data_IF_434232491862
#
_entry.id   IF_434232491862
#
_cell.length_a   1.000
_cell.length_b   1.000
_cell.length_c   1.000
_cell.angle_alpha   90.00
_cell.angle_beta   90.00
_cell.angle_gamma   90.00
#
_symmetry.space_group_name_H-M   'P 1'
#
loop_
_entity.id
_entity.type
_entity.pdbx_description
1 polymer ?
#
# COMPACT_ATOMS: atom_id res chain seq x y z
N UNK A 1 -32.12 24.22 58.84
CA UNK A 1 -33.12 23.32 57.46
C UNK A 1 -33.85 23.44 56.10
N UNK A 2 -32.56 23.21 55.33
CA UNK A 2 -33.39 23.22 53.87
C UNK A 2 -33.24 21.82 53.28
N UNK A 3 -34.03 21.49 53.07
CA UNK A 3 -34.48 20.46 52.35
C UNK A 3 -34.62 21.25 50.67
N UNK A 4 -33.74 20.75 49.99
CA UNK A 4 -33.86 20.91 48.23
C UNK A 4 -34.01 19.21 47.79
N UNK A 5 -35.25 19.64 46.71
CA UNK A 5 -35.66 19.03 46.12
C UNK A 5 -35.18 18.80 45.21
N UNK A 6 -34.84 17.13 44.55
CA UNK A 6 -34.40 17.37 43.29
C UNK A 6 -34.87 16.89 42.55
N UNK A 7 -34.76 17.38 40.70
CA UNK A 7 -35.56 17.56 40.15
C UNK A 7 -36.02 15.74 39.58
N UNK A 8 -36.77 15.10 39.35
CA UNK A 8 -36.78 13.98 39.02
C UNK A 8 -36.31 13.77 37.01
N UNK A 9 -35.49 13.29 36.32
CA UNK A 9 -35.10 13.02 35.36
C UNK A 9 -35.46 11.96 34.97
N UNK A 10 -36.65 12.00 34.09
CA UNK A 10 -37.60 10.88 33.48
C UNK A 10 -36.51 10.13 32.62
N UNK A 11 -35.71 9.35 32.58
CA UNK A 11 -34.74 8.26 31.35
C UNK A 11 -35.97 8.29 30.63
N UNK A 12 -36.00 8.77 29.28
CA UNK A 12 -36.86 8.59 28.51
C UNK A 12 -36.94 7.05 27.71
N UNK A 13 -37.21 6.16 27.05
CA UNK A 13 -37.14 4.52 26.46
C UNK A 13 -36.06 5.09 25.80
N UNK A 14 -34.80 4.59 25.68
CA UNK A 14 -34.17 4.17 24.61
C UNK A 14 -35.09 2.92 23.67
N UNK A 15 -35.30 3.36 22.52
CA UNK A 15 -35.91 2.09 21.69
C UNK A 15 -34.64 1.33 21.17
N UNK A 16 -34.91 -0.19 21.33
CA UNK A 16 -33.53 -0.83 21.07
C UNK A 16 -33.57 -1.36 18.98
N UNK A 17 -33.88 -0.50 18.83
CA UNK A 17 -34.30 -0.47 17.29
C UNK A 17 -34.47 1.00 16.53
N UNK A 18 -33.80 1.84 17.07
CA UNK A 18 -33.25 2.65 16.29
C UNK A 18 -32.09 2.30 16.08
N UNK A 19 -32.06 1.96 14.45
CA UNK A 19 -30.82 1.84 13.43
C UNK A 19 -30.45 3.09 13.53
N UNK A 20 -29.26 3.36 14.48
CA UNK A 20 -28.01 4.65 13.89
C UNK A 20 -27.32 3.67 12.86
N UNK A 21 -27.35 4.15 11.64
CA UNK A 21 -26.54 3.95 10.15
C UNK A 21 -25.47 3.62 11.07
N UNK A 22 -24.91 2.89 11.09
CA UNK A 22 -23.50 2.24 11.33
C UNK A 22 -23.14 2.74 10.12
N UNK A 23 -22.37 3.55 9.65
CA UNK A 23 -21.18 3.58 8.46
C UNK A 23 -20.32 3.14 9.66
N UNK A 24 -19.42 1.77 8.83
CA UNK A 24 -18.29 1.29 9.28
C UNK A 24 -17.19 2.35 9.15
N UNK A 25 -17.52 2.89 9.87
CA UNK A 25 -16.01 4.00 10.01
C UNK A 25 -14.82 3.46 10.96
N UNK A 26 -14.76 2.02 10.42
CA UNK A 26 -13.22 1.56 10.88
C UNK A 26 -12.66 2.47 10.90
N UNK A 27 -11.34 3.37 12.38
CA UNK A 27 -10.27 4.04 11.65
C UNK A 27 -9.61 4.15 10.43
N UNK A 28 -9.55 4.95 9.68
CA UNK A 28 -8.81 4.85 8.35
C UNK A 28 -7.73 5.09 8.96
N UNK A 29 -6.92 3.89 8.89
CA UNK A 29 -5.43 3.86 9.36
C UNK A 29 -4.70 4.38 8.24
N UNK A 30 -3.87 6.42 8.60
CA UNK A 30 -3.62 6.80 7.76
C UNK A 30 -2.80 5.95 6.96
N UNK A 31 -3.09 5.70 5.56
CA UNK A 31 -2.06 5.09 4.88
C UNK A 31 -0.86 5.52 4.63
N UNK A 32 0.80 4.92 4.66
CA UNK A 32 1.43 5.84 4.77
C UNK A 32 3.18 5.33 3.95
N UNK A 33 3.61 5.75 3.36
CA UNK A 33 4.59 5.14 2.44
C UNK A 33 5.74 5.21 3.45
N UNK A 34 5.68 3.76 3.80
CA UNK A 34 7.05 3.12 4.78
C UNK A 34 8.58 3.60 4.35
N UNK A 35 8.55 3.20 3.25
CA UNK A 35 9.77 2.63 2.66
C UNK A 35 10.20 2.67 1.02
N UNK A 36 10.83 3.74 0.60
CA UNK A 36 11.26 3.92 -0.97
C UNK A 36 12.38 2.75 -0.68
N UNK A 37 12.60 1.90 -2.38
CA UNK A 37 13.39 1.13 -2.85
C UNK A 37 13.81 1.35 -3.69
N UNK A 38 14.98 1.30 -4.15
CA UNK A 38 15.68 1.88 -5.32
C UNK A 38 16.69 0.88 -5.16
N UNK A 39 17.55 0.34 -6.39
CA UNK A 39 18.88 -0.05 -6.84
C UNK A 39 19.31 -0.13 -8.40
N UNK A 40 20.55 -0.06 -8.60
CA UNK A 40 20.97 -0.21 -9.93
C UNK A 40 20.35 -0.78 -10.69
N UNK A 41 19.90 -2.20 -10.67
CA UNK A 41 19.15 -3.20 -11.81
C UNK A 41 18.91 -4.14 -10.40
N UNK A 42 17.77 -5.27 -10.36
CA UNK A 42 18.10 -6.39 -9.65
C UNK A 42 16.83 -6.39 -8.36
N UNK A 43 17.34 -7.49 -8.09
CA UNK A 43 17.29 -7.32 -5.96
C UNK A 43 17.74 -8.25 -5.63
N UNK A 44 17.96 -7.54 -4.59
CA UNK A 44 16.41 -6.53 -3.69
C UNK A 44 16.94 -5.08 -3.77
N UNK A 45 15.89 -4.35 -4.06
CA UNK A 45 16.36 -2.75 -3.67
C UNK A 45 16.65 -2.60 -2.29
N UNK A 46 17.04 -1.20 -2.26
CA UNK A 46 17.66 -1.49 -0.90
C UNK A 46 16.96 0.42 -0.61
N UNK A 47 16.66 0.90 0.53
CA UNK A 47 16.46 1.90 1.29
C UNK A 47 16.64 3.00 0.86
N UNK A 48 16.00 4.12 0.46
CA UNK A 48 16.45 5.37 0.63
C UNK A 48 16.01 6.38 1.21
N UNK A 49 16.16 7.70 1.35
CA UNK A 49 15.17 8.56 2.84
C UNK A 49 14.78 9.63 1.75
N UNK A 50 14.84 9.32 0.43
CA UNK A 50 14.48 10.54 -0.27
C UNK A 50 14.34 10.28 -1.80
N UNK A 51 13.24 10.45 -2.75
CA UNK A 51 12.87 9.82 -4.24
C UNK A 51 12.63 11.24 -4.99
N UNK A 52 13.26 11.81 -6.10
CA UNK A 52 12.24 11.78 -7.28
C UNK A 52 11.48 11.01 -8.54
N UNK A 53 10.15 11.30 -8.00
CA UNK A 53 9.06 10.16 -8.55
C UNK A 53 8.98 11.00 -10.12
N UNK A 54 9.57 10.46 -11.71
CA UNK A 54 9.17 10.52 -12.75
C UNK A 54 7.95 10.34 -13.41
N UNK A 55 7.82 10.37 -14.44
CA UNK A 55 6.73 9.90 -15.48
C UNK A 55 6.86 8.44 -15.90
N UNK A 56 8.42 8.12 -15.84
CA UNK A 56 8.66 6.57 -16.63
C UNK A 56 9.86 6.10 -14.75
N UNK A 57 9.30 6.28 -14.21
CA UNK A 57 9.75 5.70 -12.49
C UNK A 57 10.73 7.02 -11.69
N UNK A 58 11.51 6.09 -10.56
CA UNK A 58 12.33 7.07 -9.47
C UNK A 58 13.70 7.04 -10.19
N UNK A 59 14.22 8.21 -9.84
CA UNK A 59 15.36 8.31 -10.52
C UNK A 59 16.57 7.84 -9.63
N UNK A 60 17.19 7.52 -10.38
CA UNK A 60 18.39 6.79 -9.86
C UNK A 60 18.08 5.27 -9.56
N UNK A 61 16.64 4.39 -9.80
CA UNK A 61 16.16 3.39 -9.91
C UNK A 61 16.55 2.22 -11.32
N UNK A 62 17.22 1.48 -11.16
CA UNK A 62 17.89 0.93 -12.74
C UNK A 62 16.76 -0.73 -13.18
N UNK A 63 16.82 -1.02 -13.97
CA UNK A 63 16.08 -2.36 -14.67
C UNK A 63 17.12 -2.97 -15.45
N UNK A 64 17.32 -4.21 -14.65
CA UNK A 64 18.01 -5.35 -15.83
C UNK A 64 17.61 -5.86 -17.20
N UNK A 65 16.23 -6.36 -17.12
CA UNK A 65 14.66 -6.40 -17.92
C UNK A 65 14.54 -5.44 -18.48
N UNK A 66 14.39 -5.37 -19.83
CA UNK A 66 13.75 -4.12 -20.52
C UNK A 66 11.95 -4.01 -20.12
N UNK A 67 11.58 -5.01 -20.39
CA UNK A 67 10.14 -5.48 -19.64
C UNK A 67 9.55 -4.74 -18.50
N UNK A 68 10.60 -4.38 -17.91
CA UNK A 68 10.43 -4.04 -16.48
C UNK A 68 10.48 -2.01 -16.60
N UNK A 69 9.86 -1.37 -16.03
CA UNK A 69 9.75 0.36 -15.96
C UNK A 69 8.98 0.77 -16.98
N UNK A 70 9.10 1.81 -16.95
CA UNK A 70 8.46 2.78 -18.78
C UNK A 70 6.81 3.26 -17.99
N UNK A 71 6.04 4.25 -18.55
CA UNK A 71 5.18 5.09 -18.15
C UNK A 71 3.91 3.94 -17.89
N UNK A 72 3.81 2.64 -17.72
CA UNK A 72 2.98 2.00 -17.32
C UNK A 72 3.07 0.80 -16.19
N UNK A 73 4.76 1.14 -15.46
CA UNK A 73 5.28 0.16 -14.78
C UNK A 73 6.11 1.00 -14.44
N UNK A 74 5.61 2.55 -14.14
CA UNK A 74 7.12 3.54 -13.52
C UNK A 74 7.09 3.40 -12.20
N UNK A 75 5.89 3.05 -11.43
CA UNK A 75 6.30 2.59 -9.70
C UNK A 75 5.88 1.14 -9.66
N UNK A 76 6.26 0.06 -8.91
CA UNK A 76 6.19 -1.16 -8.28
C UNK A 76 6.34 -1.09 -6.91
N UNK A 77 4.78 -1.43 -6.33
CA UNK A 77 4.22 -1.54 -4.98
C UNK A 77 4.01 -2.13 -4.35
N UNK A 78 4.24 -2.50 -3.06
CA UNK A 78 3.70 -3.60 -2.36
C UNK A 78 3.34 -2.98 -0.77
N UNK A 79 2.48 -4.12 -0.02
CA UNK A 79 1.88 -3.83 1.61
C UNK A 79 2.89 -4.03 2.34
N UNK A 80 3.00 -4.08 3.30
CA UNK A 80 3.74 -3.94 4.17
C UNK A 80 2.97 -5.23 5.17
N UNK A 81 1.73 -4.99 5.27
CA UNK A 81 0.87 -6.23 5.88
C UNK A 81 1.03 -7.50 4.99
N UNK A 82 1.04 -7.49 4.22
CA UNK A 82 1.34 -8.57 3.26
C UNK A 82 3.25 -9.40 3.54
N UNK A 83 4.11 -8.67 3.28
CA UNK A 83 5.46 -9.07 3.56
C UNK A 83 5.01 -9.28 5.22
N UNK A 84 4.67 -8.93 6.16
CA UNK A 84 4.67 -9.32 7.43
C UNK A 84 3.85 -10.70 7.36
N UNK A 85 2.96 -11.02 6.60
CA UNK A 85 2.22 -11.94 6.68
C UNK A 85 3.03 -13.38 6.12
N UNK A 86 3.46 -13.23 4.54
CA UNK A 86 3.96 -14.10 4.56
C UNK A 86 5.74 -14.23 4.77
N UNK A 87 6.03 -13.49 5.56
CA UNK A 87 7.17 -13.70 7.09
C UNK A 87 6.58 -14.71 7.85
N UNK A 88 5.56 -14.45 8.22
CA UNK A 88 4.84 -15.48 9.43
C UNK A 88 4.50 -16.77 8.25
N UNK A 89 4.88 -16.84 7.13
CA UNK A 89 4.54 -18.10 6.25
C UNK A 89 5.79 -18.83 6.25
N UNK A 90 6.49 -18.18 6.66
CA UNK A 90 8.14 -18.15 6.38
C UNK A 90 9.29 -18.12 5.49
N UNK A 91 8.51 -17.12 4.67
CA UNK A 91 9.58 -16.69 3.95
C UNK A 91 10.04 -15.50 4.56
N UNK A 92 11.76 -15.40 3.76
CA UNK A 92 12.42 -14.28 3.83
C UNK A 92 12.14 -13.38 3.40
N UNK A 93 11.13 -12.73 3.21
CA UNK A 93 10.51 -11.60 2.20
C UNK A 93 10.65 -10.32 3.73
N UNK A 94 11.44 -9.71 3.02
CA UNK A 94 11.36 -7.83 3.54
C UNK A 94 11.13 -6.53 2.32
N UNK A 95 10.92 -5.60 2.91
CA UNK A 95 10.81 -4.59 2.02
C UNK A 95 11.90 -4.20 1.05
N UNK A 96 11.38 -3.99 -0.09
CA UNK A 96 12.32 -3.68 -1.26
C UNK A 96 12.97 -5.12 -2.04
N UNK A 97 12.84 -6.38 -0.58
CA UNK A 97 13.40 -7.74 -1.61
C UNK A 97 12.33 -8.72 -2.79
N UNK A 98 11.17 -7.69 -3.07
CA UNK A 98 10.54 -8.68 -4.40
C UNK A 98 10.00 -7.47 -5.12
N UNK A 99 11.46 -6.49 -5.27
CA UNK A 99 11.26 -5.23 -5.68
C UNK A 99 10.43 -4.35 -6.32
N UNK A 100 9.71 -4.52 -5.23
CA UNK A 100 9.07 -2.87 -4.73
C UNK A 100 9.80 -1.96 -4.98
N UNK A 101 9.56 -0.81 -5.23
CA UNK A 101 10.23 0.63 -5.19
C UNK A 101 9.47 1.65 -3.73
N UNK A 102 8.00 1.15 -3.79
CA UNK A 102 7.29 1.58 -2.52
C UNK A 102 6.30 0.50 -1.68
N UNK A 103 6.66 0.44 -0.58
CA UNK A 103 6.24 -0.19 0.95
C UNK A 103 5.07 0.56 1.13
N UNK A 104 4.39 -0.09 1.38
CA UNK A 104 2.80 0.91 1.93
C UNK A 104 2.37 0.11 2.47
N UNK A 105 2.01 1.09 4.50
CA UNK A 105 1.60 0.85 5.26
C UNK A 105 -0.05 0.96 5.15
N UNK A 106 -0.50 0.33 5.91
CA UNK A 106 -2.12 0.99 6.40
C UNK A 106 -3.24 1.22 5.02
N UNK A 107 -3.04 0.56 4.21
CA UNK A 107 -3.80 0.26 3.09
C UNK A 107 -4.37 -1.22 2.83
N UNK A 108 -5.96 -1.09 2.67
CA UNK A 108 -6.65 -2.27 2.49
C UNK A 108 -6.29 -2.80 1.27
N UNK A 109 -5.00 -3.65 0.95
CA UNK A 109 -4.52 -4.17 0.18
C UNK A 109 -5.73 -4.98 -0.86
N UNK A 110 -6.46 -5.68 -0.32
CA UNK A 110 -6.79 -6.77 -0.93
C UNK A 110 -8.29 -5.69 -1.63
N UNK A 111 -8.51 -4.70 -1.72
CA UNK A 111 -9.72 -3.50 -2.37
C UNK A 111 -9.12 -3.01 -3.55
N UNK A 112 -7.69 -2.84 -3.15
CA UNK A 112 -6.46 -2.24 -4.39
C UNK A 112 -6.80 -2.56 -5.83
N UNK A 113 -7.25 -2.13 -6.92
CA UNK A 113 -7.56 -2.07 -7.73
C UNK A 113 -6.92 -1.24 -9.22
N UNK A 114 -6.47 -2.25 -10.29
CA UNK A 114 -6.43 -0.96 -11.73
C UNK A 114 -7.45 -0.42 -11.98
N UNK A 115 -7.06 0.92 -12.25
CA UNK A 115 -7.91 2.32 -12.40
C UNK A 115 -7.81 2.96 -10.99
N UNK A 116 -7.63 2.45 -10.22
CA UNK A 116 -7.56 3.43 -8.91
C UNK A 116 -6.24 4.50 -8.33
N UNK A 117 -6.53 5.58 -7.84
CA UNK A 117 -5.91 6.96 -7.95
C UNK A 117 -5.32 7.05 -6.72
N UNK A 118 -3.81 7.02 -6.60
CA UNK A 118 -3.26 7.62 -5.19
C UNK A 118 -2.72 9.04 -4.92
N UNK A 119 -2.44 9.97 -4.10
CA UNK A 119 -1.92 10.72 -3.86
C UNK A 119 -0.74 10.27 -2.82
N UNK A 120 0.72 10.55 -2.86
CA UNK A 120 1.74 10.11 -2.14
C UNK A 120 2.28 11.84 -1.96
N UNK A 121 2.32 12.44 -0.16
CA UNK A 121 2.40 13.08 -0.05
C UNK A 121 1.83 14.38 -0.17
N UNK A 122 2.36 15.68 -1.06
CA UNK A 122 1.72 16.91 -1.39
C UNK A 122 2.14 16.67 -3.20
N UNK A 123 2.83 16.20 -3.44
CA UNK A 123 3.13 16.74 -5.17
C UNK A 123 2.77 15.57 -6.00
N UNK A 124 3.28 14.28 -5.67
CA UNK A 124 3.26 12.56 -6.07
C UNK A 124 1.51 12.51 -6.22
N UNK A 125 1.20 12.13 -7.87
CA UNK A 125 -0.18 11.40 -7.81
C UNK A 125 0.09 10.06 -9.03
N UNK A 126 -0.26 8.84 -8.55
CA UNK A 126 -0.41 7.60 -9.19
C UNK A 126 -1.18 6.84 -9.57
N UNK A 127 -1.67 6.38 -10.67
CA UNK A 127 -2.86 5.03 -10.91
C UNK A 127 -2.42 4.21 -10.78
N UNK A 128 -3.54 2.98 -10.43
CA UNK A 128 -2.36 1.58 -10.17
C UNK A 128 -2.90 1.14 -11.82
N UNK A 129 -1.94 0.22 -12.79
CA UNK A 129 -1.80 0.07 -14.00
C UNK A 129 -2.37 -1.12 -14.37
N UNK A 130 -1.80 -2.21 -13.40
CA UNK A 130 -1.59 -3.47 -13.14
C UNK A 130 -1.46 -4.37 -11.93
N UNK A 131 -1.48 -5.55 -12.03
CA UNK A 131 -0.96 -6.18 -11.34
C UNK A 131 0.10 -7.15 -11.65
N UNK A 132 0.97 -7.00 -10.38
CA UNK A 132 2.58 -7.53 -11.21
C UNK A 132 2.67 -9.21 -10.83
N UNK A 133 3.04 -9.67 -12.03
CA UNK A 133 2.65 -11.32 -11.59
C UNK A 133 4.62 -11.13 -11.49
N UNK A 134 4.52 -12.32 -10.42
CA UNK A 134 5.84 -12.70 -9.99
C UNK A 134 6.35 -13.98 -10.95
N UNK A 135 8.58 -13.46 -10.80
CA UNK A 135 8.76 -14.03 -11.73
C UNK A 135 10.28 -14.50 -10.93
N UNK A 136 10.96 -15.70 -11.64
CA UNK A 136 11.96 -16.47 -11.34
C UNK A 136 12.97 -15.27 -10.53
N UNK A 137 13.13 -14.02 -10.49
CA UNK A 137 14.17 -13.54 -9.62
C UNK A 137 13.50 -12.55 -8.75
N UNK A 138 12.85 -12.79 -7.78
CA UNK A 138 12.76 -12.57 -6.76
C UNK A 138 12.40 -14.09 -5.97
N UNK A 139 12.73 -15.12 -6.69
CA UNK A 139 12.53 -16.51 -6.06
C UNK A 139 13.30 -16.69 -4.52
N UNK A 140 14.41 -16.02 -4.45
CA UNK A 140 15.91 -16.15 -3.27
C UNK A 140 14.77 -15.43 -2.35
N UNK A 141 13.45 -14.64 -2.10
CA UNK A 141 12.70 -13.94 -1.22
C UNK A 141 11.85 -15.03 -0.68
N UNK A 142 11.41 -15.79 -1.23
CA UNK A 142 10.52 -17.10 -0.84
C UNK A 142 11.39 -18.14 -0.51
N UNK A 143 10.62 -19.09 0.67
CA UNK A 143 11.47 -20.53 0.81
C UNK A 143 10.33 -21.63 0.01
N UNK A 144 11.68 -22.39 -0.84
CA UNK A 144 11.67 -23.55 -1.61
C UNK A 144 11.30 -22.11 -2.79
N UNK A 145 11.75 -21.23 -3.06
CA UNK A 145 11.12 -20.43 -4.27
C UNK A 145 10.07 -20.46 -4.37
N UNK A 146 8.79 -20.63 -3.98
CA UNK A 146 7.53 -20.10 -3.79
C UNK A 146 6.51 -18.92 -4.33
N UNK A 147 7.11 -18.64 -5.49
CA UNK A 147 6.65 -16.84 -5.88
C UNK A 147 5.09 -16.90 -6.25
N UNK A 148 4.69 -17.92 -6.29
CA UNK A 148 3.29 -18.35 -6.54
C UNK A 148 2.35 -17.76 -5.55
N UNK A 149 2.67 -17.84 -4.15
CA UNK A 149 2.19 -17.57 -3.34
C UNK A 149 1.77 -15.89 -3.58
N UNK A 150 2.28 -14.99 -4.36
CA UNK A 150 1.98 -14.05 -4.47
C UNK A 150 0.83 -13.43 -5.86
N UNK A 151 1.09 -14.35 -6.66
CA UNK A 151 0.40 -14.64 -8.04
C UNK A 151 -1.18 -13.77 -7.79
N UNK A 152 -1.50 -13.00 -8.46
CA UNK A 152 -3.18 -12.79 -8.71
C UNK A 152 -4.01 -13.55 -8.53
N UNK A 153 -3.65 -14.61 -9.60
CA UNK A 153 -4.28 -15.14 -10.59
C UNK A 153 -4.92 -16.59 -9.06
N UNK A 154 -3.88 -17.16 -8.22
CA UNK A 154 -3.51 -17.97 -7.51
C UNK A 154 -4.47 -17.46 -6.22
N UNK A 155 -3.60 -16.20 -5.54
CA UNK A 155 -4.52 -15.62 -4.43
C UNK A 155 -4.66 -13.68 -4.70
N UNK A 156 -6.10 -13.88 -4.73
CA UNK A 156 -6.56 -12.57 -5.43
C UNK A 156 -6.04 -11.40 -4.03
N UNK A 157 -5.75 -10.34 -3.86
CA UNK A 157 -4.91 -9.15 -2.99
C UNK A 157 -3.82 -9.82 -2.59
N UNK A 158 -2.39 -10.46 -3.07
CA UNK A 158 -1.44 -10.74 -2.78
C UNK A 158 -0.65 -10.21 -3.66
N UNK A 159 -0.69 -9.89 -4.87
CA UNK A 159 0.49 -9.39 -5.96
C UNK A 159 0.24 -7.94 -5.58
N UNK A 160 2.21 -7.97 -5.68
CA UNK A 160 2.52 -6.44 -6.26
C UNK A 160 1.69 -5.55 -7.16
N UNK A 161 1.83 -4.45 -6.82
CA UNK A 161 1.35 -3.48 -8.32
C UNK A 161 1.76 -2.78 -8.92
N UNK A 162 1.76 -2.36 -10.30
CA UNK A 162 2.51 -1.52 -10.38
C UNK A 162 1.54 -0.20 -11.19
N UNK A 163 2.50 0.78 -10.94
CA UNK A 163 1.49 2.22 -11.23
C UNK A 163 2.35 3.18 -12.29
N UNK A 164 1.14 3.74 -12.72
CA UNK A 164 1.96 5.03 -13.71
C UNK A 164 1.81 6.29 -12.98
N UNK A 165 2.90 7.16 -13.44
CA UNK A 165 2.58 8.48 -12.56
C UNK A 165 2.09 9.76 -12.74
N UNK A 166 0.90 10.17 -12.52
CA UNK A 166 -0.18 11.00 -13.26
C UNK A 166 0.44 12.52 -12.79
N UNK A 167 1.22 13.04 -12.05
CA UNK A 167 1.91 13.88 -11.40
C UNK A 167 3.22 13.71 -10.77
N UNK A 168 4.38 14.39 -10.73
CA UNK A 168 5.66 13.70 -10.51
C UNK A 168 6.05 14.77 -9.47
N UNK A 169 7.03 14.33 -8.34
CA UNK A 169 7.41 14.76 -7.34
C UNK A 169 8.01 14.15 -6.19
N UNK A 170 8.73 14.97 -5.28
CA UNK A 170 9.58 14.59 -4.72
C UNK A 170 8.70 13.56 -3.09
N UNK A 171 9.19 12.60 -3.01
CA UNK A 171 8.40 11.33 -1.89
C UNK A 171 9.73 11.29 -0.66
N UNK A 172 8.99 11.25 0.62
CA UNK A 172 9.95 10.67 1.80
C UNK A 172 9.26 9.79 2.77
N UNK A 173 9.63 8.64 3.34
CA UNK A 173 9.53 8.04 4.05
C UNK A 173 8.41 8.53 5.32
N UNK A 174 7.03 8.08 5.17
CA UNK A 174 5.96 8.97 6.72
C UNK A 174 5.06 9.74 5.24
N UNK A 175 5.52 9.29 4.25
CA UNK A 175 4.35 10.39 3.74
C UNK A 175 3.01 9.76 3.36
N UNK A 176 1.74 10.27 3.55
CA UNK A 176 0.46 9.75 3.65
C UNK A 176 0.20 9.46 2.01
N UNK A 177 -0.22 8.16 1.73
CA UNK A 177 -1.23 7.33 0.85
C UNK A 177 -2.51 7.90 0.76
N UNK A 178 -2.79 8.40 0.28
CA UNK A 178 -4.71 9.26 0.51
C UNK A 178 -5.25 8.44 -1.35
N UNK A 179 -6.31 8.03 -0.98
CA UNK A 179 -7.29 7.44 -2.10
C UNK A 179 -7.28 8.61 -3.04
N UNK A 180 -7.31 8.85 -4.23
CA UNK A 180 -8.45 9.97 -4.94
C UNK A 180 -9.69 9.65 -5.80
N UNK A 181 -10.78 10.19 -5.90
CA UNK A 181 -11.79 9.76 -6.78
C UNK A 181 -11.27 9.18 -7.95
N UNK A 182 -12.16 8.44 -8.25
CA UNK A 182 -11.78 8.38 -9.52
C UNK A 182 -11.97 8.78 -11.20
#
# INVERSE_FOLDING_TARGET
MYAGSMPNVRLGKIDPFDSVPVSRQYPVMDARLLQINTSPGGVPKLPVFSARVTKTGIEGDGHTYSGHGGPEKALCLYSLERIIELQHEGHPVFPGSTGENLTIAGLDWSRVAPGDRFAIGDEVVMQIASYSEPCGKIAGSFREGRIERMAQGNHPGWARLYARVLAEGTIVPGDAVRPLPA
#
